data_IF_625078323686
#
_entry.id   IF_625078323686
#
_cell.length_a   1.000
_cell.length_b   1.000
_cell.length_c   1.000
_cell.angle_alpha   90.00
_cell.angle_beta   90.00
_cell.angle_gamma   90.00
#
_symmetry.space_group_name_H-M   'P 1'
#
loop_
_entity.id
_entity.type
_entity.pdbx_description
1 polymer ?
#
# COMPACT_ATOMS: atom_id res chain seq x y z
N UNK A 1 -35.06 18.87 -7.81
CA UNK A 1 -35.89 17.64 -7.28
C UNK A 1 -34.99 16.44 -7.03
N UNK A 2 -35.34 16.07 -5.72
CA UNK A 2 -34.28 14.94 -4.92
C UNK A 2 -34.20 13.80 -5.47
N UNK A 3 -33.24 13.31 -5.93
CA UNK A 3 -33.33 11.88 -6.96
C UNK A 3 -32.62 10.60 -5.56
N UNK A 4 -33.04 10.76 -4.53
CA UNK A 4 -33.14 9.61 -3.95
C UNK A 4 -34.13 8.75 -3.18
N UNK A 5 -35.24 8.72 -4.20
CA UNK A 5 -36.48 8.11 -3.95
C UNK A 5 -35.98 6.70 -4.28
N UNK A 6 -34.66 5.84 -3.20
CA UNK A 6 -34.70 4.37 -3.19
C UNK A 6 -36.27 3.61 -3.19
N UNK A 7 -36.57 2.53 -3.71
CA UNK A 7 -37.60 1.43 -3.77
C UNK A 7 -37.60 0.71 -2.54
N UNK A 8 -38.20 0.53 -1.30
CA UNK A 8 -37.96 0.01 -0.15
C UNK A 8 -38.42 -1.19 -0.52
N UNK A 9 -39.47 -1.89 -1.29
CA UNK A 9 -39.63 -3.19 -2.07
C UNK A 9 -38.87 -4.08 -2.52
N UNK A 10 -37.31 -3.55 -2.54
CA UNK A 10 -36.22 -4.19 -3.15
C UNK A 10 -36.24 -5.84 -2.61
N UNK A 11 -36.45 -6.04 -1.37
CA UNK A 11 -35.81 -6.88 -0.65
C UNK A 11 -36.65 -7.45 -0.66
N UNK A 12 -37.91 -7.57 -0.49
CA UNK A 12 -39.35 -7.93 -0.26
C UNK A 12 -39.50 -9.69 -0.10
N UNK A 13 -38.75 -9.78 -1.06
CA UNK A 13 -39.21 -11.56 -1.78
C UNK A 13 -37.65 -12.05 -1.38
N UNK A 14 -36.68 -11.48 -0.70
CA UNK A 14 -35.27 -12.19 -0.70
C UNK A 14 -35.72 -12.53 1.22
N UNK A 15 -35.37 -13.85 1.48
CA UNK A 15 -35.22 -14.19 2.64
C UNK A 15 -33.86 -14.33 3.56
N UNK A 16 -33.87 -12.51 3.87
CA UNK A 16 -32.84 -12.50 4.71
C UNK A 16 -33.32 -11.37 5.66
N UNK A 17 -32.54 -11.65 7.08
CA UNK A 17 -33.05 -10.70 8.40
C UNK A 17 -33.25 -9.32 8.12
N UNK A 18 -34.41 -8.76 9.35
CA UNK A 18 -35.13 -7.77 8.66
C UNK A 18 -33.98 -6.52 9.69
N UNK A 19 -32.66 -6.88 10.28
CA UNK A 19 -31.20 -6.17 10.57
C UNK A 19 -30.71 -5.86 9.42
N UNK A 20 -30.47 -7.22 8.63
CA UNK A 20 -29.24 -7.48 7.54
C UNK A 20 -29.98 -6.41 6.08
N UNK A 21 -31.40 -6.67 6.05
CA UNK A 21 -32.12 -5.47 5.19
C UNK A 21 -32.41 -4.19 5.64
N UNK A 22 -32.16 -3.24 6.92
CA UNK A 22 -32.01 -2.27 7.30
C UNK A 22 -30.38 -1.64 7.23
N UNK A 23 -29.49 -2.77 6.88
CA UNK A 23 -28.15 -2.58 7.15
C UNK A 23 -28.01 -1.94 5.48
N UNK A 24 -28.43 -3.11 5.02
CA UNK A 24 -28.06 -2.62 3.06
C UNK A 24 -29.10 -1.77 2.87
N UNK A 25 -29.92 -1.21 3.41
CA UNK A 25 -30.62 -0.35 2.97
C UNK A 25 -29.60 1.10 3.31
N UNK A 26 -29.29 1.49 4.78
CA UNK A 26 -28.86 2.25 5.00
C UNK A 26 -26.92 2.38 4.12
N UNK A 27 -26.03 1.03 3.77
CA UNK A 27 -25.58 1.12 3.33
C UNK A 27 -25.25 1.64 2.19
N UNK A 28 -26.08 1.09 1.05
CA UNK A 28 -27.18 2.41 0.08
C UNK A 28 -27.06 3.26 0.23
N UNK A 29 -27.79 4.15 1.22
CA UNK A 29 -28.04 5.41 1.26
C UNK A 29 -26.78 6.30 1.54
N UNK A 30 -25.60 5.52 2.37
CA UNK A 30 -24.55 6.33 2.67
C UNK A 30 -23.32 6.23 1.70
N UNK A 31 -23.48 5.58 0.32
CA UNK A 31 -22.83 5.53 -0.47
C UNK A 31 -21.57 4.99 0.44
N UNK A 32 -21.50 3.66 0.53
CA UNK A 32 -20.73 3.25 1.65
C UNK A 32 -19.37 2.67 1.12
N UNK A 33 -18.65 2.75 0.06
CA UNK A 33 -17.45 2.87 -0.60
C UNK A 33 -16.48 4.07 0.22
N UNK A 34 -17.30 5.48 0.37
CA UNK A 34 -16.34 6.51 0.93
C UNK A 34 -16.59 6.51 2.41
N UNK A 35 -17.08 5.44 3.29
CA UNK A 35 -17.23 6.11 4.32
C UNK A 35 -16.63 4.74 5.40
N UNK A 36 -15.67 3.97 5.16
CA UNK A 36 -14.79 3.07 6.18
C UNK A 36 -14.59 4.01 6.60
N UNK A 37 -14.67 3.26 7.89
CA UNK A 37 -13.62 3.96 9.37
C UNK A 37 -12.42 4.04 9.22
N UNK A 38 -11.42 3.19 8.40
CA UNK A 38 -10.42 3.08 7.97
C UNK A 38 -9.61 4.44 7.48
N UNK A 39 -10.82 4.93 6.54
CA UNK A 39 -10.27 6.21 5.92
C UNK A 39 -10.76 7.33 6.50
N UNK A 40 -11.78 7.40 7.59
CA UNK A 40 -12.37 8.39 8.74
C UNK A 40 -11.22 9.14 9.29
N UNK A 41 -9.85 8.25 9.77
CA UNK A 41 -9.02 8.47 10.87
C UNK A 41 -7.43 8.21 9.87
N UNK A 42 -7.59 7.53 8.85
CA UNK A 42 -6.09 7.72 8.18
C UNK A 42 -5.57 8.78 7.71
N UNK A 43 -4.15 8.94 8.12
CA UNK A 43 -3.38 10.04 7.71
C UNK A 43 -3.28 9.76 6.13
N UNK A 44 -2.80 11.01 5.06
CA UNK A 44 -2.37 11.24 3.84
C UNK A 44 -1.87 9.78 3.76
N UNK A 45 -0.46 9.19 4.09
CA UNK A 45 -0.02 8.08 4.22
C UNK A 45 -1.11 6.78 4.52
N UNK A 46 -2.15 7.23 4.66
CA UNK A 46 -3.00 5.43 4.66
C UNK A 46 -3.89 5.84 3.47
N UNK A 47 -4.39 6.74 3.11
CA UNK A 47 -4.94 6.87 2.24
C UNK A 47 -4.31 6.78 0.67
N UNK A 48 -2.77 7.55 0.45
CA UNK A 48 -2.09 7.32 -0.45
C UNK A 48 -1.77 5.34 -0.34
N UNK A 49 -1.23 5.07 0.82
CA UNK A 49 -0.94 3.75 1.34
C UNK A 49 -1.75 2.66 0.41
N UNK A 50 -3.63 2.85 0.08
CA UNK A 50 -4.46 2.52 -0.27
C UNK A 50 -4.54 2.79 -1.81
N UNK A 51 -4.22 4.11 -1.82
CA UNK A 51 -4.04 4.39 -3.42
C UNK A 51 -3.03 3.55 -4.43
N UNK A 52 -1.71 3.51 -3.98
CA UNK A 52 -0.78 2.45 -3.98
C UNK A 52 -0.70 1.35 -4.35
N UNK A 53 -1.74 0.63 -3.34
CA UNK A 53 -2.52 -1.08 -3.54
C UNK A 53 -3.18 -1.03 -4.48
N UNK A 54 -3.38 0.05 -5.19
CA UNK A 54 -4.69 0.22 -6.38
C UNK A 54 -4.23 0.71 -7.65
N UNK A 55 -3.26 1.62 -7.64
CA UNK A 55 -2.30 1.90 -8.75
C UNK A 55 -1.63 1.31 -8.97
N UNK A 56 -1.97 0.31 -10.52
CA UNK A 56 -0.88 -0.32 -10.03
C UNK A 56 0.58 -0.40 -10.53
N UNK A 57 1.41 -1.20 -9.98
CA UNK A 57 3.18 -1.17 -9.89
C UNK A 57 3.48 -0.61 -11.22
N UNK A 58 3.53 0.97 -11.41
CA UNK A 58 4.06 1.24 -12.65
C UNK A 58 5.22 1.11 -13.52
N UNK A 59 5.43 0.31 -13.91
CA UNK A 59 6.65 0.91 -15.23
C UNK A 59 8.29 0.40 -14.70
N UNK A 60 8.68 -0.63 -14.77
CA UNK A 60 9.91 -1.18 -14.95
C UNK A 60 9.94 -2.06 -16.07
N UNK A 61 10.43 -2.11 -17.24
CA UNK A 61 11.75 -1.92 -17.93
C UNK A 61 10.77 -2.56 -19.33
N UNK A 62 10.39 -1.72 -20.74
CA UNK A 62 9.89 -2.47 -21.82
C UNK A 62 10.37 -3.45 -22.81
N UNK A 63 10.97 -4.60 -21.97
CA UNK A 63 11.14 -5.53 -22.55
C UNK A 63 11.15 -6.96 -21.69
N UNK A 64 11.43 -6.87 -20.53
CA UNK A 64 10.76 -8.60 -19.56
C UNK A 64 9.56 -8.26 -19.32
N UNK A 65 8.50 -7.18 -19.26
CA UNK A 65 7.27 -7.56 -19.15
C UNK A 65 6.64 -7.48 -20.37
N UNK A 66 7.23 -8.03 -21.57
CA UNK A 66 6.77 -7.88 -22.60
C UNK A 66 6.40 -9.78 -22.74
N UNK A 67 7.58 -10.47 -22.16
CA UNK A 67 7.34 -11.86 -21.85
C UNK A 67 6.16 -12.45 -20.77
N UNK A 68 6.37 -11.60 -20.21
CA UNK A 68 4.93 -12.00 -18.96
C UNK A 68 3.57 -11.46 -19.92
N UNK A 69 3.50 -10.52 -20.23
CA UNK A 69 2.27 -10.30 -21.10
C UNK A 69 2.03 -10.90 -21.59
N UNK A 70 2.92 -11.29 -22.47
CA UNK A 70 2.73 -12.63 -23.97
C UNK A 70 2.25 -13.97 -23.03
N UNK A 71 2.71 -13.99 -22.45
CA UNK A 71 2.25 -14.96 -21.40
C UNK A 71 0.78 -15.16 -20.90
N UNK A 72 0.65 -14.15 -20.46
CA UNK A 72 -0.57 -13.66 -19.74
C UNK A 72 -1.64 -13.78 -21.12
N UNK A 73 -1.44 -13.05 -21.97
CA UNK A 73 -2.45 -13.14 -23.55
C UNK A 73 -1.98 -14.46 -23.89
N UNK A 74 -1.33 -15.44 -23.68
CA UNK A 74 -1.43 -16.47 -24.40
C UNK A 74 -2.17 -17.77 -23.57
N UNK A 75 -3.10 -17.28 -22.60
CA UNK A 75 -3.49 -17.96 -21.56
C UNK A 75 -5.05 -18.27 -22.23
N UNK A 76 -5.39 -20.09 -22.23
CA UNK A 76 -6.26 -20.43 -23.05
C UNK A 76 -7.51 -20.08 -22.44
N UNK A 77 -8.29 -19.71 -23.46
CA UNK A 77 -10.17 -19.01 -22.82
C UNK A 77 -10.54 -19.68 -22.04
N UNK A 78 -10.65 -21.11 -21.32
CA UNK A 78 -10.70 -21.82 -20.32
C UNK A 78 -10.13 -21.26 -18.95
N UNK A 79 -9.02 -21.21 -19.08
CA UNK A 79 -8.02 -20.36 -17.75
C UNK A 79 -8.39 -19.35 -17.44
N UNK A 80 -8.89 -18.02 -18.43
CA UNK A 80 -9.27 -17.10 -18.30
C UNK A 80 -11.06 -17.15 -17.75
N UNK A 81 -11.59 -17.95 -18.21
CA UNK A 81 -13.30 -18.36 -17.50
C UNK A 81 -13.21 -18.37 -15.98
N UNK A 82 -11.80 -19.62 -16.24
CA UNK A 82 -11.69 -19.47 -14.28
C UNK A 82 -11.38 -18.78 -13.76
N UNK A 83 -10.29 -17.41 -13.92
CA UNK A 83 -10.46 -16.49 -13.04
C UNK A 83 -11.23 -15.54 -12.86
N UNK A 84 -12.22 -15.41 -14.02
CA UNK A 84 -13.34 -14.72 -13.98
C UNK A 84 -14.38 -15.51 -12.89
N UNK A 85 -14.70 -16.45 -12.73
CA UNK A 85 -15.58 -17.60 -12.23
C UNK A 85 -14.68 -17.30 -10.44
N UNK A 86 -13.34 -17.61 -10.74
CA UNK A 86 -12.62 -16.98 -9.23
C UNK A 86 -13.04 -15.49 -8.63
N UNK A 87 -12.57 -14.64 -9.18
CA UNK A 87 -13.12 -13.37 -8.83
C UNK A 87 -14.49 -13.10 -8.89
N UNK A 88 -15.65 -13.61 -9.01
CA UNK A 88 -16.98 -13.67 -8.85
C UNK A 88 -17.40 -13.99 -7.50
N UNK A 89 -15.95 -15.22 -7.28
CA UNK A 89 -17.32 -15.80 -6.34
C UNK A 89 -16.22 -15.27 -4.64
N UNK A 90 -14.71 -14.89 -5.15
CA UNK A 90 -13.99 -14.02 -4.19
C UNK A 90 -15.61 -13.21 -3.28
N UNK A 91 -15.41 -13.36 -2.21
CA UNK A 91 -16.41 -12.43 -1.13
C UNK A 91 -15.64 -11.29 -0.22
N UNK A 92 -13.85 -11.91 -0.42
CA UNK A 92 -13.29 -10.78 0.26
C UNK A 92 -13.08 -9.44 -0.90
N UNK A 93 -13.53 -8.21 0.56
CA UNK A 93 -13.24 -7.08 -0.23
C UNK A 93 -12.49 -6.48 -0.02
N UNK A 94 -10.90 -7.18 0.25
CA UNK A 94 -9.89 -6.79 0.78
C UNK A 94 -8.31 -7.33 -0.53
N UNK A 95 -7.75 -6.22 -0.84
CA UNK A 95 -6.57 -6.92 -1.63
C UNK A 95 -5.37 -7.45 -0.74
N UNK A 96 -5.72 -7.49 0.62
CA UNK A 96 -4.52 -8.57 1.67
C UNK A 96 -5.51 -9.38 1.63
N UNK A 97 -5.17 -10.68 1.54
CA UNK A 97 -5.23 -12.34 2.49
C UNK A 97 -6.55 -12.68 1.77
N UNK A 98 -6.42 -13.27 0.54
CA UNK A 98 -6.92 -14.36 0.23
C UNK A 98 -6.54 -15.42 0.12
N UNK A 99 -5.62 -15.92 1.12
CA UNK A 99 -5.28 -17.28 1.03
C UNK A 99 -4.85 -17.74 1.77
N UNK A 100 -5.08 -19.21 1.98
CA UNK A 100 -5.38 -19.93 3.71
C UNK A 100 -4.57 -19.99 5.15
N UNK A 101 -3.46 -19.34 4.66
CA UNK A 101 -2.48 -18.96 5.56
C UNK A 101 -1.64 -17.60 5.46
N UNK A 102 -1.42 -17.08 6.44
CA UNK A 102 0.37 -16.06 6.06
C UNK A 102 1.20 -16.44 5.66
N UNK A 103 1.85 -15.73 4.88
CA UNK A 103 3.09 -15.92 4.73
C UNK A 103 4.31 -15.29 5.95
N UNK A 104 5.22 -16.87 5.64
CA UNK A 104 6.13 -16.26 6.41
C UNK A 104 6.83 -15.51 6.32
N UNK A 105 8.14 -15.26 7.36
CA UNK A 105 8.87 -13.99 6.88
C UNK A 105 10.25 -14.68 5.94
N UNK A 106 10.61 -15.65 6.14
CA UNK A 106 11.32 -15.92 4.99
C UNK A 106 10.43 -16.13 3.92
N UNK A 107 9.50 -16.85 3.01
CA UNK A 107 8.93 -16.70 2.34
C UNK A 107 8.74 -15.06 1.83
N UNK A 108 8.47 -14.55 2.60
CA UNK A 108 7.67 -13.18 2.22
C UNK A 108 8.93 -12.66 1.07
N UNK A 109 10.45 -12.80 2.35
CA UNK A 109 11.53 -12.57 1.83
C UNK A 109 11.81 -13.04 -0.22
N UNK A 110 11.92 -14.39 0.43
CA UNK A 110 11.65 -14.74 -0.92
C UNK A 110 11.15 -14.76 -1.88
N UNK A 111 10.10 -14.15 -1.36
CA UNK A 111 8.38 -13.98 -2.71
C UNK A 111 9.18 -12.68 -3.51
N UNK A 112 9.37 -11.38 -2.77
CA UNK A 112 9.89 -10.74 -3.36
C UNK A 112 11.71 -10.71 -4.02
N UNK A 113 12.29 -11.52 -3.93
CA UNK A 113 12.91 -11.85 -4.83
C UNK A 113 13.06 -12.21 -6.10
N UNK A 114 12.18 -13.52 -5.95
CA UNK A 114 11.76 -14.64 -7.15
C UNK A 114 10.86 -13.57 -7.86
N UNK A 115 9.46 -12.82 -7.30
CA UNK A 115 9.13 -11.47 -8.25
C UNK A 115 9.75 -10.72 -9.01
N UNK A 116 11.13 -10.25 -8.70
CA UNK A 116 11.99 -9.58 -9.49
C UNK A 116 12.39 -9.93 -9.95
N UNK A 117 12.93 -11.67 -10.30
CA UNK A 117 13.25 -12.37 -11.23
C UNK A 117 11.66 -12.88 -12.28
N UNK A 118 11.08 -13.32 -11.96
CA UNK A 118 9.75 -13.57 -12.48
C UNK A 118 9.37 -12.44 -13.93
N UNK A 119 9.70 -11.19 -12.83
CA UNK A 119 9.19 -9.84 -13.66
C UNK A 119 10.15 -9.09 -15.26
N UNK A 120 11.51 -9.51 -14.28
CA UNK A 120 12.80 -8.93 -14.68
C UNK A 120 13.86 -9.92 -15.35
N UNK A 121 13.61 -11.17 -14.77
CA UNK A 121 14.35 -11.87 -15.80
C UNK A 121 13.67 -13.21 -16.26
N UNK A 122 12.29 -13.35 -16.32
CA UNK A 122 11.29 -14.49 -17.03
C UNK A 122 11.63 -15.63 -16.31
N UNK A 123 12.24 -15.69 -15.28
CA UNK A 123 12.01 -17.06 -14.15
C UNK A 123 10.49 -17.29 -14.02
N UNK A 124 10.08 -18.25 -14.49
CA UNK A 124 8.14 -19.07 -14.25
C UNK A 124 8.67 -20.41 -13.64
N UNK A 125 7.13 -20.44 -13.23
CA UNK A 125 7.21 -21.61 -11.97
C UNK A 125 7.27 -22.96 -13.27
N UNK A 126 7.70 -24.19 -12.41
CA UNK A 126 7.90 -25.17 -13.16
C UNK A 126 6.49 -26.05 -13.52
N UNK A 127 5.68 -26.09 -12.56
CA UNK A 127 4.27 -26.38 -12.28
C UNK A 127 3.57 -24.79 -12.10
N UNK A 128 1.82 -25.69 -12.22
CA UNK A 128 0.67 -24.85 -12.08
C UNK A 128 0.28 -24.75 -11.22
N UNK A 129 -0.67 -23.68 -10.65
CA UNK A 129 -1.50 -24.00 -9.21
C UNK A 129 -2.43 -25.04 -9.79
N UNK A 130 -2.59 -26.32 -8.90
CA UNK A 130 -3.29 -27.46 -8.88
C UNK A 130 -5.12 -26.68 -8.47
N UNK A 131 -6.06 -27.13 -9.37
CA UNK A 131 -7.44 -26.85 -9.05
C UNK A 131 -7.93 -27.59 -8.50
N UNK A 132 -8.94 -28.01 -7.71
CA UNK A 132 -9.30 -28.85 -6.81
C UNK A 132 -10.90 -28.68 -6.41
N UNK A 133 -12.03 -29.73 -6.44
CA UNK A 133 -13.11 -29.18 -6.35
C UNK A 133 -13.38 -29.09 -4.88
N UNK A 134 -13.09 -29.89 -4.36
CA UNK A 134 -12.98 -29.87 -2.50
C UNK A 134 -11.81 -29.77 -1.99
N UNK A 135 -11.99 -29.58 -1.14
CA UNK A 135 -11.25 -28.97 0.35
C UNK A 135 -10.62 -30.85 0.40
N UNK A 136 -10.98 -31.64 0.61
CA UNK A 136 -10.60 -33.20 0.92
C UNK A 136 -9.58 -33.80 -0.57
N UNK A 137 -9.89 -33.18 -1.58
CA UNK A 137 -9.14 -33.65 -2.80
C UNK A 137 -7.48 -32.92 -2.63
N UNK A 138 -7.33 -31.88 -1.97
CA UNK A 138 -6.06 -31.03 -1.79
C UNK A 138 -5.22 -32.12 -0.98
N UNK A 139 -3.86 -32.23 -1.38
CA UNK A 139 -2.90 -33.21 -0.79
C UNK A 139 -2.13 -32.36 0.71
N UNK A 140 -2.50 -30.94 0.78
CA UNK A 140 -1.87 -30.55 1.68
C UNK A 140 -0.47 -29.90 1.97
N UNK A 141 0.27 -30.61 0.60
CA UNK A 141 1.41 -29.76 0.13
C UNK A 141 1.63 -29.43 -0.76
N UNK A 142 1.09 -29.45 -2.02
CA UNK A 142 1.16 -28.31 -2.82
C UNK A 142 0.13 -26.85 -3.09
N UNK A 143 0.42 -25.80 -3.39
CA UNK A 143 -0.44 -24.61 -4.01
C UNK A 143 -1.38 -24.89 -4.56
N UNK A 144 -2.49 -25.12 -3.99
CA UNK A 144 -3.78 -25.10 -4.88
C UNK A 144 -4.98 -24.22 -4.28
N UNK A 145 -5.98 -24.12 -5.45
CA UNK A 145 -7.20 -23.41 -5.41
C UNK A 145 -7.58 -24.60 -5.34
N UNK A 146 -9.36 -23.98 -4.53
CA UNK A 146 -10.10 -25.18 -4.20
C UNK A 146 -11.47 -24.46 -3.88
N UNK A 147 -11.99 -25.22 -5.17
CA UNK A 147 -13.81 -24.25 -5.93
C UNK A 147 -14.54 -24.25 -4.83
N UNK A 148 -14.40 -25.36 -3.37
CA UNK A 148 -15.63 -25.57 -2.47
C UNK A 148 -15.64 -23.68 -1.64
N UNK A 149 -13.95 -23.59 -1.62
CA UNK A 149 -14.51 -22.22 -0.69
C UNK A 149 -13.74 -21.14 -1.18
N UNK A 150 -13.43 -21.07 -2.79
CA UNK A 150 -12.98 -20.36 -3.81
C UNK A 150 -11.73 -19.86 -2.75
N UNK A 151 -11.01 -20.37 -2.61
CA UNK A 151 -9.83 -19.71 -1.84
C UNK A 151 -8.34 -20.64 -2.47
N UNK A 152 -7.30 -19.31 -2.31
CA UNK A 152 -6.04 -20.45 -3.05
C UNK A 152 -5.20 -21.40 -1.35
N UNK A 153 -5.06 -22.36 -1.16
CA UNK A 153 -4.40 -23.14 0.07
C UNK A 153 -3.59 -23.25 -0.13
N UNK A 154 -2.78 -22.74 0.47
CA UNK A 154 -1.09 -22.79 0.68
C UNK A 154 -0.21 -24.22 1.54
N UNK A 155 0.78 -25.29 1.30
CA UNK A 155 1.00 -25.79 2.34
C UNK A 155 1.19 -25.31 3.59
N UNK A 156 0.92 -26.15 4.82
CA UNK A 156 1.55 -25.90 6.41
C UNK A 156 2.58 -25.81 6.32
N UNK A 157 3.64 -26.43 5.44
CA UNK A 157 5.36 -26.37 5.30
C UNK A 157 5.15 -25.24 4.35
N UNK A 158 6.45 -24.85 5.17
CA UNK A 158 6.92 -23.84 4.59
C UNK A 158 7.27 -23.95 2.62
N UNK A 159 6.93 -22.81 2.27
CA UNK A 159 6.78 -23.20 0.50
C UNK A 159 8.21 -23.31 -0.09
N UNK A 160 8.47 -24.18 -1.25
CA UNK A 160 9.64 -24.19 -1.72
C UNK A 160 9.86 -23.06 -3.14
N UNK A 161 10.74 -22.17 -3.42
CA UNK A 161 11.12 -21.29 -4.72
C UNK A 161 9.70 -21.25 -5.73
N UNK A 162 9.85 -22.80 -5.98
CA UNK A 162 8.79 -23.00 -7.56
C UNK A 162 7.00 -23.05 -7.11
N UNK A 163 7.07 -23.24 -5.67
CA UNK A 163 5.82 -23.00 -5.21
C UNK A 163 5.53 -21.46 -4.83
N UNK A 164 6.46 -20.73 -4.50
CA UNK A 164 6.69 -19.35 -4.43
C UNK A 164 6.66 -18.44 -5.55
N UNK A 165 6.73 -19.20 -6.70
CA UNK A 165 6.94 -18.80 -8.26
C UNK A 165 5.33 -19.39 -9.02
N UNK A 166 4.97 -20.80 -7.92
CA UNK A 166 3.04 -20.83 -8.96
C UNK A 166 2.47 -19.46 -8.17
N UNK A 167 2.42 -19.42 -6.55
CA UNK A 167 1.67 -18.10 -6.17
C UNK A 167 2.07 -16.96 -7.11
N UNK A 168 3.21 -16.82 -7.63
CA UNK A 168 3.19 -15.11 -8.03
C UNK A 168 2.89 -15.59 -9.60
N UNK A 169 2.91 -16.65 -10.10
CA UNK A 169 2.13 -16.67 -11.71
C UNK A 169 0.66 -16.60 -11.51
N UNK A 170 0.14 -17.42 -10.59
CA UNK A 170 -1.50 -17.35 -10.27
C UNK A 170 -1.88 -16.10 -10.16
N UNK A 171 -0.87 -14.95 -9.26
CA UNK A 171 -1.54 -13.90 -8.49
C UNK A 171 -1.60 -12.92 -9.98
N UNK A 172 -0.29 -12.90 -10.91
CA UNK A 172 -0.27 -11.85 -11.59
C UNK A 172 -1.33 -12.40 -12.76
N UNK A 173 -1.63 -13.80 -13.48
CA UNK A 173 -2.91 -13.75 -14.38
C UNK A 173 -3.92 -14.05 -13.53
N UNK A 174 -4.32 -14.07 -12.14
CA UNK A 174 -5.22 -13.06 -11.61
C UNK A 174 -6.26 -11.35 -11.85
N UNK A 175 -4.57 -11.09 -11.54
CA UNK A 175 -4.85 -9.66 -11.85
C UNK A 175 -4.85 -8.78 -13.13
N UNK A 176 -4.10 -9.94 -13.89
CA UNK A 176 -4.53 -9.33 -15.67
C UNK A 176 -6.14 -9.85 -15.71
N UNK A 177 -6.30 -10.80 -15.11
CA UNK A 177 -8.22 -10.90 -15.96
C UNK A 177 -8.60 -9.63 -15.26
N UNK A 178 -8.47 -9.34 -13.99
CA UNK A 178 -9.17 -8.56 -13.15
C UNK A 178 -9.25 -6.90 -13.92
N UNK A 179 -7.92 -6.52 -14.37
CA UNK A 179 -7.94 -5.37 -15.48
C UNK A 179 -8.76 -5.53 -16.91
N UNK A 180 -8.64 -6.80 -17.38
CA UNK A 180 -9.27 -7.29 -18.78
C UNK A 180 -11.05 -6.73 -18.64
N UNK A 181 -11.13 -7.38 -17.02
CA UNK A 181 -12.72 -7.42 -16.79
C UNK A 181 -13.10 -6.11 -16.63
N UNK A 182 -12.13 -5.08 -16.28
CA UNK A 182 -12.74 -3.84 -16.20
C UNK A 182 -12.49 -3.05 -16.78
N UNK A 183 -11.71 -3.03 -18.09
CA UNK A 183 -11.44 -2.46 -19.67
C UNK A 183 -12.81 -3.03 -19.78
N UNK A 184 -14.01 -3.55 -19.88
CA UNK A 184 -15.14 -3.97 -20.78
C UNK A 184 -16.40 -3.49 -19.94
N UNK A 185 -16.40 -3.37 -18.40
CA UNK A 185 -17.16 -2.21 -17.91
C UNK A 185 -17.52 -0.88 -18.46
N UNK A 186 -18.37 -0.48 -18.89
CA UNK A 186 -18.39 1.12 -19.86
C UNK A 186 -17.34 2.04 -19.10
N UNK A 187 -16.59 2.61 -20.03
CA UNK A 187 -15.73 3.51 -19.55
C UNK A 187 -16.48 4.70 -18.31
N UNK A 188 -15.92 3.69 -17.14
CA UNK A 188 -16.43 5.13 -16.21
C UNK A 188 -16.32 6.19 -16.78
N UNK A 189 -17.12 7.36 -16.62
CA UNK A 189 -16.79 9.05 -16.86
C UNK A 189 -15.53 9.23 -17.34
N UNK A 190 -14.33 9.22 -18.15
CA UNK A 190 -13.38 9.24 -17.92
C UNK A 190 -12.74 9.87 -16.72
N UNK A 191 -12.52 9.49 -15.56
CA UNK A 191 -12.29 9.88 -14.23
C UNK A 191 -10.93 10.84 -14.75
N UNK A 192 -11.19 11.99 -14.47
CA UNK A 192 -9.86 12.73 -15.11
C UNK A 192 -9.01 12.16 -14.35
N UNK A 193 -7.93 11.69 -14.71
CA UNK A 193 -7.00 11.13 -14.18
C UNK A 193 -6.13 11.70 -13.24
N UNK A 194 -6.52 11.58 -11.76
CA UNK A 194 -5.76 12.27 -10.71
C UNK A 194 -4.65 12.47 -10.77
N UNK A 195 -3.53 11.89 -11.68
CA UNK A 195 -2.14 11.83 -12.29
C UNK A 195 -2.36 13.18 -13.30
N UNK A 196 -2.62 13.91 -12.90
CA UNK A 196 -2.22 14.55 -13.75
C UNK A 196 -1.37 15.90 -14.40
N UNK A 197 -0.65 16.06 -15.44
CA UNK A 197 0.63 16.18 -15.73
C UNK A 197 1.27 17.92 -15.44
N UNK A 198 2.54 18.18 -15.08
CA UNK A 198 2.88 18.57 -14.33
C UNK A 198 3.06 19.95 -14.19
N UNK A 199 2.31 20.91 -13.93
CA UNK A 199 1.88 22.47 -14.07
C UNK A 199 2.68 23.13 -13.52
N UNK A 200 3.55 22.98 -12.27
CA UNK A 200 4.39 23.72 -11.42
C UNK A 200 5.62 23.57 -11.29
N UNK A 201 6.18 22.35 -11.42
CA UNK A 201 7.66 22.09 -11.80
C UNK A 201 7.90 20.77 -12.44
N UNK A 202 8.97 21.28 -13.28
CA UNK A 202 9.68 19.68 -13.87
C UNK A 202 9.70 18.59 -13.24
N UNK A 203 9.53 16.91 -13.96
CA UNK A 203 9.53 15.64 -13.49
C UNK A 203 11.18 15.44 -12.73
N UNK A 204 12.02 16.42 -13.69
CA UNK A 204 13.55 15.96 -12.95
C UNK A 204 13.88 16.65 -11.57
N UNK A 205 13.32 18.29 -11.35
CA UNK A 205 13.27 18.94 -10.30
C UNK A 205 13.07 18.67 -8.98
N UNK A 206 11.72 17.77 -9.26
CA UNK A 206 10.74 16.95 -8.05
C UNK A 206 11.53 15.90 -7.78
N UNK A 207 12.14 15.07 -8.90
CA UNK A 207 13.43 13.77 -8.50
C UNK A 207 14.47 14.31 -7.85
N UNK A 208 15.04 15.03 -8.14
CA UNK A 208 16.12 15.53 -7.64
C UNK A 208 16.28 16.09 -5.76
N UNK A 209 14.71 17.13 -5.91
CA UNK A 209 14.18 17.59 -4.41
C UNK A 209 13.94 16.02 -3.39
N UNK A 210 13.07 14.44 -3.95
CA UNK A 210 13.00 13.46 -3.46
C UNK A 210 14.31 12.93 -2.68
N UNK A 211 15.40 12.93 -3.75
CA UNK A 211 16.90 12.17 -3.58
C UNK A 211 17.23 12.43 -2.25
N UNK A 212 16.92 14.05 -2.34
CA UNK A 212 17.89 14.87 -0.86
C UNK A 212 17.23 14.34 0.01
N UNK A 213 15.74 14.50 0.25
CA UNK A 213 15.13 14.07 1.25
C UNK A 213 15.06 12.73 1.88
N UNK A 214 15.33 11.95 0.49
CA UNK A 214 15.37 10.11 0.79
C UNK A 214 17.15 9.60 1.56
N UNK A 215 18.28 10.36 0.98
CA UNK A 215 19.29 10.43 1.86
C UNK A 215 19.33 11.25 3.28
N UNK A 216 18.28 12.31 3.21
CA UNK A 216 18.44 13.19 5.03
C UNK A 216 17.97 12.36 5.72
N UNK A 217 16.58 12.06 5.47
CA UNK A 217 15.94 11.19 6.48
C UNK A 217 15.49 10.07 6.48
N UNK A 218 15.84 9.49 5.37
CA UNK A 218 15.89 7.72 5.52
C UNK A 218 17.56 7.04 5.57
N UNK A 219 18.38 8.02 5.16
CA UNK A 219 19.64 7.28 4.60
C UNK A 219 19.94 6.83 3.72
N UNK A 220 18.73 7.10 2.74
CA UNK A 220 18.94 6.24 1.53
C UNK A 220 19.43 6.82 0.21
N UNK A 221 20.76 6.23 -0.17
CA UNK A 221 21.37 7.02 -1.48
C UNK A 221 21.24 5.96 -2.68
N UNK A 222 19.76 6.08 -3.36
CA UNK A 222 19.71 5.08 -4.30
C UNK A 222 20.14 5.49 -5.74
N UNK A 223 20.76 4.35 -5.85
CA UNK A 223 21.23 4.06 -7.77
C UNK A 223 20.61 3.80 -8.55
N UNK A 224 21.46 3.70 -9.72
CA UNK A 224 20.71 3.40 -11.05
C UNK A 224 19.55 2.25 -11.56
N UNK A 225 19.80 1.68 -10.70
CA UNK A 225 19.02 0.09 -9.85
C UNK A 225 17.60 0.43 -9.48
N UNK A 226 17.25 1.75 -9.36
CA UNK A 226 16.09 1.91 -8.91
C UNK A 226 15.29 2.86 -9.83
N UNK A 227 14.76 2.30 -10.25
CA UNK A 227 13.36 3.01 -11.30
C UNK A 227 12.48 4.22 -10.41
N UNK A 228 12.37 5.15 -10.89
CA UNK A 228 11.84 6.12 -10.05
C UNK A 228 10.64 7.06 -11.25
N UNK A 229 9.36 6.92 -10.81
CA UNK A 229 7.99 7.83 -11.00
C UNK A 229 7.41 8.48 -10.51
N UNK A 230 7.16 9.90 -10.71
CA UNK A 230 6.61 11.01 -10.38
C UNK A 230 5.01 10.48 -10.38
N UNK A 231 4.17 10.75 -9.32
CA UNK A 231 2.94 10.72 -9.97
C UNK A 231 2.51 12.10 -8.82
N UNK A 232 1.09 13.00 -9.53
CA UNK A 232 0.41 13.58 -9.49
C UNK A 232 -1.03 13.16 -8.64
N UNK A 233 -1.37 13.73 -7.51
CA UNK A 233 -2.76 13.51 -6.84
C UNK A 233 -3.14 14.83 -7.01
N UNK A 234 -4.21 15.14 -7.44
CA UNK A 234 -5.06 16.72 -7.33
C UNK A 234 -6.38 15.98 -8.02
N UNK A 235 -7.14 16.09 -6.70
CA UNK A 235 -8.55 15.38 -6.38
C UNK A 235 -9.48 16.81 -6.38
N UNK A 236 -9.16 17.58 -6.31
CA UNK A 236 -9.64 19.21 -6.02
C UNK A 236 -10.96 19.66 -6.16
N UNK A 237 -11.83 19.26 -5.09
CA UNK A 237 -12.73 19.22 -3.90
C UNK A 237 -12.23 19.40 -2.74
N UNK A 238 -12.58 20.40 -1.97
CA UNK A 238 -11.98 20.52 -0.88
C UNK A 238 -13.13 19.63 0.18
N UNK A 239 -12.49 18.90 0.96
CA UNK A 239 -13.25 18.19 1.92
C UNK A 239 -13.32 19.47 3.07
N UNK A 240 -14.93 19.71 3.03
CA UNK A 240 -15.75 21.04 4.27
C UNK A 240 -15.16 20.66 5.41
N UNK A 241 -14.65 19.38 5.90
CA UNK A 241 -14.42 18.97 7.30
C UNK A 241 -12.56 19.43 8.21
N UNK A 242 -12.04 19.57 6.87
CA UNK A 242 -10.63 19.62 6.89
C UNK A 242 -9.63 20.78 6.73
N UNK A 243 -11.14 21.38 5.18
CA UNK A 243 -9.87 22.92 4.70
C UNK A 243 -8.98 22.91 3.99
N UNK A 244 -7.95 21.48 3.81
CA UNK A 244 -6.77 21.20 3.38
C UNK A 244 -6.81 20.97 1.50
N UNK A 245 -6.13 21.43 0.81
CA UNK A 245 -6.04 20.94 -0.38
C UNK A 245 -4.76 19.61 -0.86
N UNK A 246 -5.78 19.29 -1.21
CA UNK A 246 -4.50 17.58 -0.59
C UNK A 246 -3.73 16.99 -2.27
N UNK A 247 -3.46 18.13 -3.20
CA UNK A 247 -2.96 18.39 -4.34
C UNK A 247 -1.47 18.14 -3.54
N UNK A 248 -0.53 16.82 -4.01
CA UNK A 248 0.50 16.11 -3.88
C UNK A 248 1.33 15.52 -5.16
N UNK A 249 2.29 15.65 -5.09
CA UNK A 249 3.10 15.06 -5.95
C UNK A 249 3.94 13.71 -4.90
N UNK A 250 3.75 12.53 -5.40
CA UNK A 250 4.33 11.56 -5.44
C UNK A 250 5.19 10.77 -5.90
N UNK A 251 6.43 10.77 -5.38
CA UNK A 251 7.79 10.04 -6.27
C UNK A 251 7.78 8.86 -5.56
N UNK A 252 7.82 7.95 -6.51
CA UNK A 252 8.22 6.45 -5.93
C UNK A 252 9.49 6.11 -6.72
N UNK A 253 10.76 5.19 -5.61
CA UNK A 253 11.29 4.50 -5.64
C UNK A 253 11.12 3.16 -5.21
N UNK A 254 11.31 2.48 -6.90
CA UNK A 254 11.07 0.92 -6.78
C UNK A 254 11.98 0.40 -7.80
N UNK A 255 12.52 -0.83 -7.39
CA UNK A 255 13.39 -1.76 -7.83
C UNK A 255 12.98 -2.49 -9.30
N UNK A 256 13.70 -2.66 -10.17
CA UNK A 256 13.19 -3.58 -11.25
C UNK A 256 12.56 -4.73 -11.16
N UNK A 257 11.43 -4.74 -11.23
CA UNK A 257 10.41 -5.74 -11.06
C UNK A 257 10.17 -5.91 -9.85
N UNK A 258 9.48 -4.70 -9.18
CA UNK A 258 8.85 -4.52 -7.74
C UNK A 258 7.40 -4.56 -7.76
N UNK A 259 6.80 -5.11 -6.55
CA UNK A 259 5.65 -5.16 -6.74
C UNK A 259 5.41 -4.72 -5.51
N UNK A 260 3.92 -5.07 -4.86
CA UNK A 260 3.75 -4.33 -3.35
C UNK A 260 4.51 -5.22 -2.14
N UNK A 261 4.82 -6.20 -2.69
CA UNK A 261 5.80 -7.38 -1.63
C UNK A 261 7.14 -6.57 -1.61
N UNK A 262 7.51 -5.49 -2.43
CA UNK A 262 8.58 -5.46 -2.65
C UNK A 262 9.12 -4.36 -1.82
N UNK A 263 10.54 -4.27 -1.14
CA UNK A 263 11.08 -3.05 -0.57
C UNK A 263 11.11 -1.34 -1.53
N UNK A 264 10.13 -0.85 -1.17
CA UNK A 264 9.71 0.61 -2.43
C UNK A 264 10.50 1.74 -1.01
N UNK A 265 10.80 2.76 -1.89
CA UNK A 265 10.56 4.50 -1.03
C UNK A 265 9.54 5.53 -1.50
N UNK A 266 9.10 6.25 -0.83
CA UNK A 266 8.06 6.97 -1.61
C UNK A 266 9.01 8.49 -0.61
N UNK A 267 8.28 9.41 -1.35
CA UNK A 267 8.67 10.75 -0.98
C UNK A 267 7.58 11.79 -1.38
N UNK A 268 6.81 12.69 -0.36
CA UNK A 268 5.36 13.36 -0.96
C UNK A 268 5.71 14.47 -0.60
N UNK A 269 5.30 15.89 -1.83
CA UNK A 269 5.14 17.59 -1.57
C UNK A 269 4.12 17.71 -2.24
N UNK A 270 3.81 19.14 -1.27
CA UNK A 270 2.28 20.00 -1.85
C UNK A 270 2.79 20.40 -3.27
N UNK A 271 1.94 20.16 -3.88
CA UNK A 271 1.29 20.37 -5.46
C UNK A 271 2.21 22.35 -5.64
N UNK A 272 1.80 22.97 -4.58
CA UNK A 272 2.22 24.81 -4.88
C UNK A 272 2.96 25.28 -4.77
N UNK A 273 3.72 24.36 -3.37
CA UNK A 273 4.89 25.07 -2.87
C UNK A 273 6.03 24.27 -2.83
N UNK A 274 5.91 23.08 -3.50
CA UNK A 274 7.18 21.75 -3.34
C UNK A 274 6.91 21.59 -1.34
N UNK A 275 6.36 21.87 -0.73
CA UNK A 275 6.56 21.96 0.66
C UNK A 275 6.86 20.44 0.86
N UNK A 276 7.78 19.68 1.99
CA UNK A 276 7.74 18.21 2.15
C UNK A 276 6.78 18.05 2.93
N UNK A 277 5.34 17.13 2.33
CA UNK A 277 4.76 15.87 2.69
C UNK A 277 4.76 14.90 3.90
N UNK A 278 5.58 13.62 3.09
CA UNK A 278 5.87 12.68 3.94
C UNK A 278 6.83 12.18 3.20
N UNK A 279 7.70 10.89 4.17
CA UNK A 279 8.38 9.97 3.41
C UNK A 279 8.29 8.58 3.89
N UNK A 280 8.48 7.68 3.11
CA UNK A 280 8.05 6.28 4.13
C UNK A 280 8.91 5.45 2.99
N UNK A 281 9.62 4.00 3.62
CA UNK A 281 10.05 2.78 3.28
C UNK A 281 8.89 2.13 3.49
N UNK A 282 8.29 1.21 2.28
CA UNK A 282 7.11 0.47 2.40
C UNK A 282 8.01 -1.03 1.96
N UNK A 283 6.61 -1.94 1.91
CA UNK A 283 6.34 -3.19 1.13
C UNK A 283 6.72 -4.24 2.24
N UNK A 284 6.23 -5.26 2.29
CA UNK A 284 6.41 -6.61 3.09
C UNK A 284 7.33 -7.22 3.09
N UNK A 285 8.53 -7.39 1.85
CA UNK A 285 9.89 -7.23 2.27
C UNK A 285 10.66 -6.61 3.52
N UNK A 286 10.23 -5.35 3.21
CA UNK A 286 11.11 -4.46 4.30
C UNK A 286 10.46 -5.23 6.08
N UNK A 287 8.86 -4.95 6.13
CA UNK A 287 8.39 -5.51 7.53
C UNK A 287 9.16 -6.87 7.73
N UNK A 288 8.81 -7.68 6.78
CA UNK A 288 9.23 -9.10 6.80
C UNK A 288 10.70 -9.31 7.41
N UNK A 289 11.36 -8.55 7.17
CA UNK A 289 12.67 -8.07 7.55
C UNK A 289 13.19 -8.12 8.80
N UNK A 290 12.11 -7.54 9.64
CA UNK A 290 12.11 -7.02 11.12
C UNK A 290 12.14 -7.94 11.92
N UNK A 291 12.28 -7.81 13.14
CA UNK A 291 12.11 -8.44 13.84
C UNK A 291 10.36 -8.13 14.89
N UNK A 292 10.15 -9.32 15.02
CA UNK A 292 8.69 -9.16 15.79
C UNK A 292 9.18 -9.06 17.35
N UNK A 293 8.20 -8.19 17.88
CA UNK A 293 7.81 -8.06 19.10
C UNK A 293 6.46 -8.21 20.23
N UNK A 294 6.32 -9.00 20.78
CA UNK A 294 4.81 -9.03 21.37
C UNK A 294 3.89 -7.41 21.46
N UNK A 295 2.49 -7.28 21.29
CA UNK A 295 2.18 -6.03 21.82
C UNK A 295 2.94 -5.32 23.21
N UNK A 296 2.94 -6.19 24.39
CA UNK A 296 3.62 -5.97 26.08
C UNK A 296 5.09 -5.17 25.38
N UNK A 297 5.92 -5.65 24.66
CA UNK A 297 7.27 -5.67 24.57
C UNK A 297 7.35 -4.71 23.58
N UNK A 298 6.54 -4.18 22.70
CA UNK A 298 6.26 -2.82 21.64
C UNK A 298 6.36 -1.83 22.44
N UNK A 299 5.33 -1.97 22.82
CA UNK A 299 4.74 -1.02 23.56
C UNK A 299 5.90 -0.05 25.08
N UNK A 300 6.34 -0.80 25.71
CA UNK A 300 7.31 -0.77 26.65
C UNK A 300 8.81 -0.25 25.82
N UNK A 301 8.79 -0.99 24.73
CA UNK A 301 10.29 -0.30 24.09
C UNK A 301 9.64 1.02 23.50
N UNK A 302 8.34 1.58 23.14
CA UNK A 302 8.16 2.32 22.47
C UNK A 302 8.55 3.58 23.21
N UNK A 303 8.36 3.20 24.86
CA UNK A 303 8.08 4.43 25.99
C UNK A 303 9.62 5.09 25.71
N UNK A 304 10.46 4.09 25.83
CA UNK A 304 12.06 4.24 26.31
C UNK A 304 12.91 4.67 24.79
N UNK A 305 12.00 4.93 23.51
CA UNK A 305 12.73 4.50 22.35
C UNK A 305 12.19 6.45 22.00
N UNK A 306 11.15 7.00 22.60
CA UNK A 306 10.98 8.18 22.61
C UNK A 306 12.00 9.55 22.35
N UNK A 307 12.56 9.66 23.04
CA UNK A 307 13.63 10.29 23.19
C UNK A 307 14.54 10.07 21.69
N UNK A 308 14.65 8.91 21.32
CA UNK A 308 15.74 8.47 20.51
C UNK A 308 14.55 8.83 19.10
N UNK A 309 13.42 9.23 18.82
CA UNK A 309 12.78 9.63 17.78
C UNK A 309 12.64 10.92 18.04
N UNK A 310 12.44 11.68 19.37
CA UNK A 310 12.90 13.40 19.14
C UNK A 310 14.16 13.77 18.58
N UNK A 311 15.01 12.85 19.16
CA UNK A 311 16.29 13.26 18.54
C UNK A 311 16.82 13.03 17.53
N UNK A 312 15.72 12.15 16.49
CA UNK A 312 16.01 12.07 14.83
C UNK A 312 15.01 13.26 14.47
N UNK A 313 13.92 13.19 15.20
CA UNK A 313 13.06 14.71 14.43
C UNK A 313 14.40 15.81 14.29
N UNK A 314 14.45 16.24 15.16
CA UNK A 314 14.83 16.96 15.67
C UNK A 314 16.28 17.67 14.46
N UNK A 315 17.38 16.07 14.43
CA UNK A 315 18.60 15.68 13.74
C UNK A 315 18.03 16.12 11.69
N UNK A 316 16.98 15.20 11.20
CA UNK A 316 16.67 15.35 9.97
C UNK A 316 15.90 16.28 10.09
N UNK A 317 14.51 17.02 10.61
CA UNK A 317 14.01 17.78 10.19
C UNK A 317 13.54 18.82 10.87
N UNK A 318 14.86 18.96 11.44
CA UNK A 318 15.38 20.70 12.42
C UNK A 318 13.87 21.21 13.17
N UNK A 319 13.28 20.06 13.98
CA UNK A 319 12.10 20.13 15.07
C UNK A 319 13.00 20.27 16.45
N UNK A 320 12.03 21.34 17.25
CA UNK A 320 12.48 21.00 18.48
C UNK A 320 12.69 19.94 19.64
N UNK A 321 13.43 19.93 19.81
CA UNK A 321 14.34 18.59 20.90
C UNK A 321 12.63 17.60 21.76
N UNK A 322 11.47 18.19 21.81
CA UNK A 322 10.61 17.70 22.47
C UNK A 322 9.34 18.25 22.20
N UNK A 323 8.40 17.49 21.92
CA UNK A 323 6.94 17.84 21.26
C UNK A 323 6.27 18.98 21.98
N UNK A 324 5.46 19.82 21.62
CA UNK A 324 4.37 20.84 22.18
C UNK A 324 3.35 19.07 23.03
N UNK A 325 2.98 18.01 22.51
CA UNK A 325 2.06 16.92 23.25
C UNK A 325 2.66 15.84 22.15
N UNK A 326 2.03 14.59 23.02
CA UNK A 326 2.30 13.24 22.05
C UNK A 326 0.78 13.34 22.13
N UNK A 327 0.05 12.96 21.10
CA UNK A 327 -0.97 12.37 20.58
C UNK A 327 -1.46 11.27 20.52
N UNK A 328 -0.48 10.38 19.97
CA UNK A 328 -0.61 8.97 19.76
C UNK A 328 0.58 8.05 20.16
N UNK A 329 0.42 7.34 21.05
CA UNK A 329 1.92 5.73 20.66
C UNK A 329 0.73 4.61 21.01
N UNK A 330 1.05 3.74 19.43
CA UNK A 330 0.30 2.73 19.40
C UNK A 330 1.12 1.61 18.38
N UNK A 331 1.07 0.52 19.01
CA UNK A 331 1.20 -0.77 17.72
C UNK A 331 0.55 -0.41 16.76
N UNK A 332 1.96 -0.55 15.68
CA UNK A 332 1.24 -0.34 14.46
C UNK A 332 1.56 -1.89 13.17
N UNK A 333 0.39 -2.25 13.02
CA UNK A 333 -0.21 -3.58 12.30
C UNK A 333 -0.84 -3.56 10.77
N UNK A 334 0.52 -4.07 9.77
CA UNK A 334 -0.02 -3.70 8.26
C UNK A 334 -0.40 -4.90 7.48
N UNK A 335 0.87 -6.19 8.02
CA UNK A 335 0.87 -7.53 7.03
C UNK A 335 0.63 -8.83 8.48
N UNK A 336 -0.17 -8.49 9.44
CA UNK A 336 -0.13 -8.97 10.39
C UNK A 336 -1.11 -9.11 11.64
N UNK A 337 -1.54 -9.76 11.99
CA UNK A 337 -3.07 -9.95 13.02
C UNK A 337 -2.00 -10.23 14.70
N UNK A 338 -2.75 -9.98 15.69
CA UNK A 338 -2.06 -10.70 16.71
C UNK A 338 -1.30 -9.87 17.54
N UNK A 339 0.13 -10.54 18.00
CA UNK A 339 0.95 -10.01 18.76
C UNK A 339 2.30 -10.33 18.21
N UNK A 340 2.04 -9.80 16.58
CA UNK A 340 3.49 -9.47 15.67
C UNK A 340 3.40 -8.01 15.14
N UNK A 341 4.38 -7.52 16.53
CA UNK A 341 4.48 -5.79 16.50
C UNK A 341 5.71 -5.54 16.17
N UNK A 342 6.18 -5.24 14.66
CA UNK A 342 7.70 -4.30 14.25
C UNK A 342 7.56 -3.22 14.49
N UNK A 343 6.01 -2.54 14.19
CA UNK A 343 6.47 -1.12 14.08
C UNK A 343 5.79 -0.40 15.30
N UNK A 344 6.06 0.36 15.40
CA UNK A 344 5.61 1.67 16.59
C UNK A 344 5.28 3.06 16.01
N UNK A 345 3.72 3.60 15.78
CA UNK A 345 3.29 4.72 15.32
C UNK A 345 3.38 5.72 16.50
N UNK A 346 4.16 6.70 16.29
CA UNK A 346 3.96 7.95 17.22
C UNK A 346 3.06 9.12 16.30
N UNK A 347 2.50 9.84 16.80
CA UNK A 347 1.63 10.52 16.79
C UNK A 347 2.03 12.08 17.61
N UNK A 348 3.12 12.93 16.98
CA UNK A 348 3.11 14.48 17.52
C UNK A 348 3.04 15.71 17.10
N UNK A 349 2.28 16.47 18.43
CA UNK A 349 2.10 17.58 17.86
C UNK A 349 3.36 18.63 18.21
N UNK A 350 3.53 19.70 17.19
CA UNK A 350 4.83 20.90 16.65
C UNK A 350 3.91 22.08 16.62
N UNK A 351 3.78 22.98 17.52
CA UNK A 351 3.00 23.79 17.40
C UNK A 351 1.45 23.43 16.53
N UNK A 352 1.29 24.26 15.02
CA UNK A 352 0.66 23.98 14.38
C UNK A 352 0.67 22.63 13.57
N UNK A 353 1.31 21.95 13.34
CA UNK A 353 2.01 20.48 12.54
C UNK A 353 1.60 19.36 13.33
N UNK A 354 0.69 18.69 13.14
CA UNK A 354 0.95 17.14 13.61
C UNK A 354 2.26 16.28 12.63
N UNK A 355 2.83 16.04 13.17
CA UNK A 355 4.06 15.00 12.75
C UNK A 355 3.76 13.20 12.95
N UNK A 356 3.58 12.42 11.92
CA UNK A 356 2.56 10.80 12.12
C UNK A 356 4.33 10.09 11.66
N UNK A 357 4.50 9.09 12.57
CA UNK A 357 5.79 8.26 12.25
C UNK A 357 5.65 6.87 12.73
N UNK A 358 6.14 5.71 11.14
CA UNK A 358 6.54 4.68 11.59
C UNK A 358 8.02 4.55 12.43
N UNK A 359 7.84 3.40 13.46
CA UNK A 359 9.33 3.51 13.77
C UNK A 359 9.89 2.28 13.67
N UNK A 360 11.03 1.48 12.91
CA UNK A 360 10.97 0.49 13.03
C UNK A 360 11.83 0.02 14.63
N UNK A 361 11.06 -0.57 15.19
CA UNK A 361 11.72 -1.18 16.23
C UNK A 361 13.08 -1.82 16.56
N UNK A 362 13.16 -3.35 15.80
CA UNK A 362 14.54 -3.93 15.79
C UNK A 362 15.46 -2.67 15.48
N UNK A 363 15.37 -1.97 14.38
CA UNK A 363 16.81 -1.06 13.98
C UNK A 363 16.46 0.23 14.47
N UNK A 364 15.95 0.75 15.55
CA UNK A 364 15.40 1.76 16.40
C UNK A 364 15.86 3.23 15.44
N UNK A 365 14.72 2.99 14.00
CA UNK A 365 14.71 4.13 12.81
C UNK A 365 13.20 4.48 12.53
N UNK A 366 13.48 5.65 11.78
CA UNK A 366 12.45 6.39 11.17
C UNK A 366 12.01 5.25 9.98
N UNK A 367 10.78 4.80 9.71
CA UNK A 367 10.31 4.49 8.52
C UNK A 367 9.71 5.27 7.56
N UNK A 368 8.72 6.27 8.87
CA UNK A 368 8.32 6.78 7.81
C UNK A 368 7.93 8.23 8.70
N UNK A 369 7.57 8.98 7.87
CA UNK A 369 7.23 10.48 8.51
C UNK A 369 6.55 11.01 7.91
N UNK A 370 5.27 11.72 7.86
CA UNK A 370 4.58 12.55 7.35
C UNK A 370 3.95 13.81 8.61
N UNK A 371 4.23 14.93 7.58
CA UNK A 371 4.07 16.17 8.46
C UNK A 371 2.54 16.75 7.80
N UNK A 372 1.50 16.88 8.61
CA UNK A 372 0.18 17.68 8.34
C UNK A 372 0.41 18.93 9.15
N UNK A 373 -0.26 19.96 8.12
CA UNK A 373 -0.04 21.35 9.15
C UNK A 373 -1.61 21.95 8.22
N UNK A 374 -1.65 22.64 9.52
CA UNK A 374 -2.57 23.89 9.12
C UNK A 374 -2.15 24.87 8.49
N UNK A 375 -1.95 24.72 7.78
CA UNK A 375 -1.31 26.18 6.80
C UNK A 375 0.48 26.74 7.50
N UNK A 376 1.10 26.14 6.09
CA UNK A 376 2.37 27.37 6.18
C UNK A 376 3.41 27.56 7.41
N UNK A 377 4.37 26.66 7.87
CA UNK A 377 5.28 26.78 8.44
C UNK A 377 6.19 28.01 7.90
N UNK A 378 6.41 29.23 8.51
CA UNK A 378 7.49 29.84 8.26
C UNK A 378 8.68 29.75 8.59
N UNK A 379 9.11 27.90 8.27
CA UNK A 379 10.03 27.65 8.86
C UNK A 379 10.43 26.91 7.08
N UNK A 380 11.55 27.28 6.39
CA UNK A 380 11.79 27.00 4.99
C UNK A 380 13.29 25.52 4.93
N UNK A 381 12.44 24.74 5.23
CA UNK A 381 12.97 23.16 5.21
C UNK A 381 13.92 23.27 4.20
N UNK A 382 15.77 23.05 4.45
CA UNK A 382 16.33 23.54 3.64
C UNK A 382 17.13 24.39 3.22
N UNK A 383 17.28 25.70 3.95
CA UNK A 383 18.56 26.41 3.46
C UNK A 383 19.63 25.99 4.65
N UNK A 384 21.02 25.40 4.03
CA UNK A 384 22.08 26.21 4.79
C UNK A 384 22.19 26.93 5.72
N UNK A 385 22.55 26.64 6.72
CA UNK A 385 23.05 27.68 7.68
C UNK A 385 23.80 29.04 6.90
N UNK A 386 22.95 30.40 6.77
CA UNK A 386 23.57 31.06 6.25
C UNK A 386 25.11 31.48 7.11
N UNK A 387 26.07 31.21 6.33
CA UNK A 387 28.00 31.42 6.79
C UNK A 387 27.94 32.90 6.78
N UNK A 388 27.93 32.91 8.00
CA UNK A 388 28.23 35.00 8.76
C UNK A 388 28.87 35.32 7.42
N UNK A 389 29.16 36.51 6.75
CA UNK A 389 29.83 37.69 6.83
C UNK A 389 28.87 38.75 7.00
#
# INVERSE_FOLDING_TARGET
>A
MNNYNFNKGLFNNIEISDEMKTELFENCKKGKRTADVRFRHAGVLTALLVAALVGGTGVGATAYYKSVMKRMESMPQEEVKGYVEDINNDSSVTISGSWSRELTNDESLRLAELERKYYGENLFPEQEVQRVKALSDWDGKSVCYVEEDNLLHLPDAEMSDDQLLMFIDYSAKKDYVIEKEAEKVEPLEAFEDPYVDVETSTEEDIIKLSRKYLVKLLGKDLGDEWSVRVEAFKPSESDPSVGLTHDCYTVYFEQQGATPNSTDYVVGFGMHKLDFRFVAVRGREHWAALKSYTKEEALKKAENDKEKVYKQLQEKFGLPQEPDSVKKIEAYQDYSEGDDIRQIRYIFNYGDASVDILWDLADENLASVEVVRDIDLGYELGKEPNSEK
#
